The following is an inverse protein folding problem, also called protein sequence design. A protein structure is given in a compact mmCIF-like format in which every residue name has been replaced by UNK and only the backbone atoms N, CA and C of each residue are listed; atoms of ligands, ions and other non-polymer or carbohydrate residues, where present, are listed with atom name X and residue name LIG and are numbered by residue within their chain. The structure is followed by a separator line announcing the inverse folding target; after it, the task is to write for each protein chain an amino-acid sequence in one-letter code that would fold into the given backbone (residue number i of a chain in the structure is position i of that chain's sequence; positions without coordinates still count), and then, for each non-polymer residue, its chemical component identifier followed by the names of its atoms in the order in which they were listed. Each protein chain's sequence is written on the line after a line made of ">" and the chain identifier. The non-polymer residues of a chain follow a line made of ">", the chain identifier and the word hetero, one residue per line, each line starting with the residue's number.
data_IF_119871792758
#
_entry.id   IF_119871792758
#
_cell.length_a   1.000
_cell.length_b   1.000
_cell.length_c   1.000
_cell.angle_alpha   90.00
_cell.angle_beta   90.00
_cell.angle_gamma   90.00
#
_symmetry.space_group_name_H-M   'P 1'
#
loop_
_entity.id
_entity.type
_entity.pdbx_description
1 polymer ?
#
# COMPACT_ATOMS: atom_id res chain seq x y z
N UNK A 1 47.20 -5.60 -42.02
CA UNK A 1 47.11 -6.23 -40.82
C UNK A 1 48.68 -6.31 -40.80
N UNK A 2 49.02 -5.93 -39.38
CA UNK A 2 48.92 -5.54 -38.10
C UNK A 2 49.06 -4.35 -37.78
N UNK A 3 48.64 -3.46 -36.79
CA UNK A 3 49.04 -2.51 -36.34
C UNK A 3 49.17 -2.20 -35.44
N UNK A 4 50.72 -1.87 -34.64
CA UNK A 4 51.57 -1.25 -33.32
C UNK A 4 50.76 -0.63 -32.33
N UNK A 5 50.60 -1.36 -31.30
CA UNK A 5 50.29 -0.78 -30.26
C UNK A 5 51.12 0.61 -29.38
N UNK A 6 49.96 1.00 -28.61
CA UNK A 6 50.60 1.77 -27.63
C UNK A 6 49.45 1.20 -26.38
N UNK A 7 50.37 2.04 -25.30
CA UNK A 7 49.68 1.34 -23.98
C UNK A 7 49.38 2.64 -23.16
N UNK A 8 48.46 2.83 -21.64
CA UNK A 8 48.18 3.06 -20.69
C UNK A 8 47.95 4.43 -20.83
N UNK A 9 47.07 4.64 -20.24
CA UNK A 9 46.71 5.83 -19.03
C UNK A 9 45.55 5.05 -18.38
N UNK A 10 45.89 4.84 -16.96
CA UNK A 10 44.92 4.98 -15.88
C UNK A 10 43.70 6.40 -15.62
N UNK A 11 42.29 5.90 -15.17
CA UNK A 11 41.96 6.56 -13.84
C UNK A 11 41.40 5.74 -13.36
N UNK A 12 41.46 5.24 -12.01
CA UNK A 12 40.81 5.11 -10.86
C UNK A 12 39.58 5.98 -10.47
N UNK A 13 38.41 5.75 -10.31
CA UNK A 13 37.31 6.31 -8.72
C UNK A 13 36.03 6.53 -9.75
N UNK A 14 34.88 6.17 -9.27
CA UNK A 14 34.94 5.55 -7.55
C UNK A 14 33.97 5.11 -7.82
N UNK A 15 33.25 3.99 -7.08
CA UNK A 15 32.25 3.81 -6.26
C UNK A 15 30.94 4.64 -5.94
N UNK A 16 30.24 4.28 -6.60
CA UNK A 16 28.79 5.78 -6.47
C UNK A 16 28.27 3.80 -5.73
N UNK A 17 27.90 4.52 -4.22
CA UNK A 17 27.59 3.48 -3.17
C UNK A 17 26.04 3.59 -3.85
N UNK A 18 25.88 1.84 -3.94
CA UNK A 18 24.58 1.46 -4.16
C UNK A 18 24.05 1.27 -2.55
N UNK A 19 23.32 2.49 -2.00
CA UNK A 19 22.81 2.77 -0.58
C UNK A 19 21.26 2.08 -1.25
N UNK A 20 21.40 0.38 -1.35
CA UNK A 20 19.98 -0.28 -1.66
C UNK A 20 19.56 0.25 0.33
N UNK A 21 18.81 1.27 0.07
CA UNK A 21 17.91 1.72 0.89
C UNK A 21 16.72 0.46 0.97
N UNK A 22 17.01 -0.25 1.75
CA UNK A 22 15.56 -1.12 1.64
C UNK A 22 14.53 -1.01 2.42
N UNK A 23 14.14 0.43 1.52
CA UNK A 23 12.77 0.95 1.98
C UNK A 23 12.14 -0.20 1.76
N UNK A 24 11.57 -0.90 2.47
CA UNK A 24 10.02 -2.09 2.48
C UNK A 24 9.23 -0.94 2.09
N UNK A 25 9.19 -1.69 0.43
CA UNK A 25 7.69 -0.87 -0.46
C UNK A 25 6.79 -1.33 0.22
N UNK A 26 5.91 0.10 0.91
CA UNK A 26 4.37 0.06 1.54
C UNK A 26 3.76 0.26 0.20
N UNK A 27 2.49 -0.71 0.02
CA UNK A 27 1.12 -0.28 -0.55
C UNK A 27 0.27 0.20 0.08
N UNK A 28 -0.59 1.44 -0.40
CA UNK A 28 -1.68 1.84 0.10
C UNK A 28 -2.96 1.46 -0.63
N UNK A 29 -3.26 0.55 -0.62
CA UNK A 29 -4.76 -0.37 -0.67
C UNK A 29 -5.82 0.64 -1.06
N UNK A 30 -6.73 1.00 -1.32
CA UNK A 30 -7.98 1.66 -1.10
C UNK A 30 -9.13 1.47 -1.87
N UNK A 31 -9.85 0.70 -1.44
CA UNK A 31 -11.20 -0.17 -1.80
C UNK A 31 -12.52 0.54 -1.26
N UNK A 32 -13.22 1.03 -2.31
CA UNK A 32 -14.35 1.26 -2.18
C UNK A 32 -15.35 1.05 -3.75
N UNK A 33 -16.34 -0.13 -2.80
CA UNK A 33 -16.73 -1.01 -3.90
C UNK A 33 -18.08 -0.13 -4.69
N UNK A 34 -18.41 1.08 -3.86
CA UNK A 34 -19.80 1.72 -4.41
C UNK A 34 -19.33 3.12 -5.29
N UNK A 35 -18.30 3.25 -5.66
CA UNK A 35 -17.71 4.16 -6.53
C UNK A 35 -18.65 5.38 -6.78
N UNK A 36 -18.71 5.55 -5.73
CA UNK A 36 -20.03 6.58 -5.46
C UNK A 36 -19.64 7.22 -3.85
N UNK A 37 -19.49 9.01 -3.85
CA UNK A 37 -19.70 9.53 -2.56
C UNK A 37 -18.38 10.52 -1.74
N UNK A 38 -17.74 11.26 -2.50
CA UNK A 38 -17.40 11.79 -1.90
C UNK A 38 -16.33 12.43 -1.00
N UNK A 39 -15.60 11.06 -0.67
CA UNK A 39 -14.70 11.06 0.28
C UNK A 39 -13.01 10.89 -0.96
N UNK A 40 -12.65 11.83 -1.20
CA UNK A 40 -11.51 12.47 -1.94
C UNK A 40 -10.38 11.91 -0.93
N UNK A 41 -10.10 10.78 -0.22
CA UNK A 41 -9.34 10.49 0.52
C UNK A 41 -8.24 10.01 -0.33
N UNK A 42 -8.36 9.31 -1.63
CA UNK A 42 -6.96 9.31 -2.67
C UNK A 42 -6.04 10.70 -3.21
N UNK A 43 -6.43 11.18 -2.56
CA UNK A 43 -5.33 12.80 -2.87
C UNK A 43 -4.28 12.67 -1.45
N UNK A 44 -4.93 13.08 -0.63
CA UNK A 44 -4.09 13.01 0.55
C UNK A 44 -3.34 11.90 1.27
N UNK A 45 -3.82 10.57 0.56
CA UNK A 45 -3.12 9.07 0.63
C UNK A 45 -1.82 9.05 -0.56
N UNK A 46 -2.27 9.84 -1.41
CA UNK A 46 -0.93 9.93 -2.49
C UNK A 46 0.02 10.85 -1.99
N UNK A 47 -0.36 11.82 -1.34
CA UNK A 47 0.38 12.80 -0.19
C UNK A 47 1.59 12.34 0.66
N UNK A 48 0.87 10.62 1.06
CA UNK A 48 2.36 10.17 2.23
C UNK A 48 2.59 9.52 1.59
N UNK A 49 2.08 8.75 0.38
CA UNK A 49 2.52 7.68 0.00
C UNK A 49 2.25 7.47 -1.69
N UNK A 50 2.86 7.79 -2.51
CA UNK A 50 3.47 8.15 -3.98
C UNK A 50 2.33 6.04 -4.55
N UNK A 51 2.38 5.31 -3.89
CA UNK A 51 1.94 3.84 -4.20
C UNK A 51 0.49 3.94 -3.47
N UNK A 52 -0.31 4.21 -4.30
CA UNK A 52 -1.75 4.12 -3.85
C UNK A 52 -2.26 3.29 -4.86
N UNK A 53 -2.99 1.80 -5.13
CA UNK A 53 -3.55 1.69 -5.79
C UNK A 53 -4.92 1.38 -4.70
N UNK A 54 -6.25 1.72 -6.58
CA UNK A 54 -7.30 1.88 -5.63
C UNK A 54 -8.50 1.07 -6.79
N UNK A 55 -9.53 0.37 -5.75
CA UNK A 55 -10.56 -0.69 -6.73
C UNK A 55 -11.59 -0.16 -5.59
N UNK A 56 -12.36 -0.50 -6.66
CA UNK A 56 -13.90 -0.06 -6.66
C UNK A 56 -14.70 -2.09 -6.93
N UNK A 57 -13.73 -3.05 -7.55
CA UNK A 57 -14.19 -4.62 -7.53
C UNK A 57 -13.28 -5.59 -6.55
N UNK A 58 -13.88 -6.41 -5.76
CA UNK A 58 -13.32 -7.24 -4.56
C UNK A 58 -12.32 -8.08 -5.51
N UNK A 59 -12.56 -8.57 -6.63
CA UNK A 59 -11.79 -9.49 -7.01
C UNK A 59 -10.47 -8.84 -7.48
N UNK A 60 -10.43 -7.78 -8.72
CA UNK A 60 -9.58 -7.29 -9.19
C UNK A 60 -8.26 -7.01 -7.88
N UNK A 61 -9.38 -6.39 -6.52
CA UNK A 61 -8.18 -5.81 -5.55
C UNK A 61 -7.51 -7.31 -5.14
N UNK A 62 -8.43 -8.11 -4.71
CA UNK A 62 -7.69 -9.61 -4.21
C UNK A 62 -6.74 -9.91 -4.90
N UNK A 63 -7.07 -10.07 -5.98
CA UNK A 63 -6.12 -10.58 -7.20
C UNK A 63 -4.12 -10.00 -6.68
N UNK A 64 -4.88 -8.82 -6.97
CA UNK A 64 -3.47 -7.58 -6.24
C UNK A 64 -2.93 -7.96 -4.81
N UNK A 65 -4.01 -7.96 -4.21
CA UNK A 65 -2.88 -8.08 -2.54
C UNK A 65 -2.61 -9.44 -2.96
N UNK A 66 -3.22 -10.42 -3.36
CA UNK A 66 -2.24 -11.92 -3.28
C UNK A 66 -1.07 -12.05 -4.02
N UNK A 67 -0.83 -11.81 -5.40
CA UNK A 67 -0.07 -11.04 -5.76
C UNK A 67 1.57 -10.27 -5.59
N UNK A 68 1.12 -9.53 -4.42
CA UNK A 68 2.20 -8.56 -3.80
C UNK A 68 3.07 -9.15 -3.51
N UNK A 69 4.33 -8.43 -3.14
CA UNK A 69 5.84 -8.85 -2.72
C UNK A 69 5.88 -7.94 -1.41
N UNK A 70 5.08 -6.60 -1.71
CA UNK A 70 5.02 -5.70 -0.64
C UNK A 70 4.12 -5.36 0.24
N UNK A 71 4.14 -5.11 1.43
CA UNK A 71 3.50 -4.49 2.56
C UNK A 71 2.11 -3.52 2.35
N UNK A 72 1.13 -4.51 2.41
CA UNK A 72 -0.01 -3.77 2.40
C UNK A 72 -0.93 -2.78 3.42
N UNK A 73 -1.02 -2.03 3.91
CA UNK A 73 -2.03 -1.13 4.17
C UNK A 73 -3.22 -0.53 3.54
N UNK A 74 -4.34 -1.61 4.25
CA UNK A 74 -5.66 -1.62 3.47
C UNK A 74 -6.43 -1.01 4.02
N UNK A 75 -7.54 0.20 3.46
CA UNK A 75 -8.53 0.53 3.67
C UNK A 75 -9.73 0.31 2.98
N UNK A 76 -10.59 0.95 3.37
CA UNK A 76 -11.85 0.77 2.84
C UNK A 76 -12.84 1.50 3.28
N UNK A 77 -14.04 1.77 2.59
CA UNK A 77 -14.99 2.74 2.94
C UNK A 77 -16.09 1.78 3.41
N UNK A 78 -16.05 0.14 3.50
CA UNK A 78 -17.46 -0.14 3.65
C UNK A 78 -16.58 -0.88 4.73
N UNK A 79 -17.68 -1.34 6.40
CA UNK A 79 -17.53 -2.35 7.27
C UNK A 79 -18.14 -3.25 7.50
N UNK A 80 -17.11 -4.54 7.34
CA UNK A 80 -18.19 -5.40 6.64
C UNK A 80 -16.86 -6.80 7.10
N UNK A 81 -17.56 -7.68 7.98
CA UNK A 81 -16.95 -8.65 8.90
C UNK A 81 -16.21 -9.66 7.74
N UNK A 82 -16.96 -10.04 6.77
CA UNK A 82 -16.22 -11.09 5.85
C UNK A 82 -14.99 -10.42 4.97
N UNK A 83 -15.33 -9.17 4.29
CA UNK A 83 -14.47 -8.09 4.00
C UNK A 83 -13.31 -8.33 5.27
N UNK A 84 -13.07 -8.01 5.99
CA UNK A 84 -12.08 -7.56 6.64
C UNK A 84 -11.45 -8.70 7.17
N UNK A 85 -11.95 -10.20 7.60
CA UNK A 85 -11.50 -11.17 7.56
C UNK A 85 -10.95 -12.01 6.63
N UNK A 86 -11.76 -11.70 5.41
CA UNK A 86 -10.36 -11.89 4.06
C UNK A 86 -9.31 -11.36 3.97
N UNK A 87 -9.47 -10.06 3.86
CA UNK A 87 -8.42 -9.32 4.11
C UNK A 87 -7.26 -9.49 5.09
N UNK A 88 -7.53 -9.68 6.69
CA UNK A 88 -6.87 -9.88 7.10
C UNK A 88 -5.59 -11.04 7.25
N UNK A 89 -6.47 -12.41 6.61
CA UNK A 89 -5.72 -13.56 6.03
C UNK A 89 -4.34 -13.59 5.22
N UNK A 90 -5.05 -12.43 4.51
CA UNK A 90 -3.50 -11.72 3.49
C UNK A 90 -1.74 -11.64 4.04
N UNK A 91 -1.17 -12.37 3.88
CA UNK A 91 0.26 -12.17 4.67
C UNK A 91 0.46 -11.11 4.02
N UNK A 92 0.56 -10.45 3.27
CA UNK A 92 1.57 -9.20 2.62
C UNK A 92 0.25 -7.97 3.40
N UNK A 93 -0.67 -8.10 4.24
CA UNK A 93 -1.95 -7.26 4.71
C UNK A 93 -0.97 -6.80 6.42
N UNK A 94 -0.60 -5.72 6.42
CA UNK A 94 -0.09 -5.73 7.71
C UNK A 94 -1.25 -4.54 8.30
N UNK A 95 -2.07 -4.12 8.12
CA UNK A 95 -2.92 -3.10 8.84
C UNK A 95 -3.76 -2.68 7.54
N UNK A 96 -5.20 -2.91 8.46
CA UNK A 96 -6.33 -2.40 8.07
C UNK A 96 -7.22 -1.47 8.38
N UNK A 97 -8.03 -0.39 8.19
CA UNK A 97 -8.32 0.57 8.20
C UNK A 97 -9.74 1.10 7.27
N UNK A 98 -10.31 0.89 8.39
CA UNK A 98 -12.25 0.97 7.81
C UNK A 98 -12.78 2.56 8.21
N UNK A 99 -13.24 3.35 7.46
CA UNK A 99 -13.53 4.39 7.26
C UNK A 99 -14.99 4.22 6.78
N UNK A 100 -15.70 4.23 8.13
CA UNK A 100 -17.71 4.32 8.56
C UNK A 100 -17.99 4.86 9.13
N UNK A 101 -18.86 6.09 8.20
CA UNK A 101 -19.60 6.71 9.16
C UNK A 101 -20.44 5.96 10.40
N UNK A 102 -21.18 4.76 9.84
CA UNK A 102 -22.00 4.04 11.26
C UNK A 102 -20.75 2.92 11.63
N UNK A 103 -20.50 3.62 12.72
CA UNK A 103 -19.84 2.31 13.52
C UNK A 103 -20.39 1.20 13.70
N UNK A 104 -20.85 0.77 13.50
CA UNK A 104 -21.32 -1.19 13.63
C UNK A 104 -21.09 -1.98 14.17
N UNK A 105 -20.14 -2.23 14.91
CA UNK A 105 -19.75 -3.28 15.70
C UNK A 105 -19.08 -4.15 14.93
N UNK A 106 -17.40 -4.19 14.54
CA UNK A 106 -17.08 -4.84 13.75
C UNK A 106 -17.00 -6.18 14.85
N UNK A 107 -17.09 -7.43 14.54
CA UNK A 107 -17.41 -8.69 14.99
C UNK A 107 -16.41 -9.40 15.35
N UNK A 108 -15.18 -10.04 15.77
CA UNK A 108 -13.85 -10.42 15.60
C UNK A 108 -13.19 -9.81 16.34
N UNK A 109 -12.26 -10.84 16.50
CA UNK A 109 -10.33 -10.57 16.94
C UNK A 109 -9.73 -10.68 15.74
N UNK A 110 -9.52 -9.36 14.76
CA UNK A 110 -8.87 -9.30 13.85
C UNK A 110 -7.41 -8.44 14.18
N UNK A 111 -6.40 -8.77 14.43
CA UNK A 111 -5.47 -8.60 15.42
C UNK A 111 -4.71 -7.43 14.06
N UNK A 112 -4.68 -7.62 12.98
CA UNK A 112 -4.30 -6.59 11.86
C UNK A 112 -5.69 -4.97 11.42
N UNK A 113 -6.36 -5.52 12.22
CA UNK A 113 -7.63 -4.25 12.04
C UNK A 113 -6.82 -2.92 12.80
N UNK A 114 -6.53 -1.96 12.63
CA UNK A 114 -6.21 -0.73 13.40
C UNK A 114 -7.11 0.19 14.14
N UNK A 115 -8.56 0.50 12.88
CA UNK A 115 -9.14 0.48 13.77
C UNK A 115 -10.74 1.19 12.23
N UNK A 116 -11.78 1.98 12.71
CA UNK A 116 -12.78 1.65 12.38
C UNK A 116 -12.79 3.66 12.44
N UNK A 117 -13.09 4.16 11.60
CA UNK A 117 -12.61 5.90 11.65
C UNK A 117 -14.27 6.28 10.94
N UNK A 118 -15.04 7.27 11.47
CA UNK A 118 -15.82 7.86 11.19
C UNK A 118 -15.75 8.98 9.91
N UNK A 119 -14.31 9.70 10.05
CA UNK A 119 -14.12 10.55 9.19
C UNK A 119 -12.13 10.17 8.73
N UNK A 120 -12.42 10.48 7.83
CA UNK A 120 -10.87 10.79 7.08
C UNK A 120 -9.86 11.68 7.63
N UNK A 121 -10.62 12.42 8.07
CA UNK A 121 -9.47 13.38 8.61
C UNK A 121 -8.71 12.58 10.21
N UNK A 122 -9.31 11.86 11.14
CA UNK A 122 -8.97 10.87 11.82
C UNK A 122 -7.90 10.06 11.39
N UNK A 123 -8.05 9.53 10.40
CA UNK A 123 -7.37 8.59 9.66
C UNK A 123 -6.32 9.14 9.37
N UNK A 124 -6.06 10.71 8.85
CA UNK A 124 -4.75 11.25 8.40
C UNK A 124 -4.12 11.73 9.60
N UNK A 125 -4.95 11.65 10.79
CA UNK A 125 -4.05 12.45 11.98
C UNK A 125 -3.17 11.98 12.98
N UNK A 126 -3.70 10.25 12.64
CA UNK A 126 -2.26 9.56 13.35
C UNK A 126 -0.59 9.11 13.12
#
# INVERSE_FOLDING_TARGET
>A
MDGSTKESSKRNASRVNSTDENYESVIFVWFNPQDQSNVNIVGPLRAINHNVQTFNESSSCFEMIRSSNEKIFFISSVNNNQLISTVHDFPAVEAIFILDPNEDMVRGDFPKLFGVFPQQEELLRL
#
